data_IF_914874868279
#
_entry.id   IF_914874868279
#
_cell.length_a   1.000
_cell.length_b   1.000
_cell.length_c   1.000
_cell.angle_alpha   90.00
_cell.angle_beta   90.00
_cell.angle_gamma   90.00
#
_symmetry.space_group_name_H-M   'P 1'
#
loop_
_entity.id
_entity.type
_entity.pdbx_description
1 polymer ?
#
# COMPACT_ATOMS: atom_id res chain seq x y z
N UNK A 1 10.15 15.34 -20.97
CA UNK A 1 10.90 14.62 -19.50
C UNK A 1 9.98 13.39 -19.92
N UNK A 2 10.25 12.49 -19.36
CA UNK A 2 10.14 11.03 -18.67
C UNK A 2 8.82 11.42 -17.81
N UNK A 3 7.61 11.09 -17.93
CA UNK A 3 6.76 10.75 -16.88
C UNK A 3 7.02 9.83 -15.36
N UNK A 4 6.81 10.92 -14.52
CA UNK A 4 7.04 9.75 -13.50
C UNK A 4 6.39 8.59 -12.94
N UNK A 5 6.55 7.90 -12.44
CA UNK A 5 5.77 6.66 -11.93
C UNK A 5 5.59 6.19 -10.41
N UNK A 6 4.90 5.39 -10.45
CA UNK A 6 4.45 4.92 -9.17
C UNK A 6 4.49 3.46 -8.27
N UNK A 7 5.45 3.00 -8.01
CA UNK A 7 5.65 1.88 -6.99
C UNK A 7 4.79 1.86 -5.83
N UNK A 8 3.91 0.93 -5.63
CA UNK A 8 3.13 0.47 -4.48
C UNK A 8 3.42 -0.48 -3.53
N UNK A 9 3.55 -0.50 -2.36
CA UNK A 9 4.32 -1.80 -1.68
C UNK A 9 2.69 -2.61 -0.54
N UNK A 10 2.22 -3.69 -0.67
CA UNK A 10 0.97 -4.34 0.08
C UNK A 10 2.00 -5.28 0.83
N UNK A 11 0.78 -5.69 1.67
CA UNK A 11 1.26 -7.07 2.72
C UNK A 11 0.73 -6.62 3.91
N UNK A 12 0.41 -7.33 5.21
CA UNK A 12 -0.17 -7.08 6.21
C UNK A 12 0.92 -6.27 7.09
N UNK A 13 0.67 -5.87 8.10
CA UNK A 13 1.45 -5.26 9.42
C UNK A 13 2.39 -6.04 9.26
N UNK A 14 3.75 -6.10 9.71
CA UNK A 14 5.17 -6.48 10.15
C UNK A 14 5.81 -7.44 8.92
N UNK A 15 5.04 -7.09 7.73
CA UNK A 15 5.80 -7.66 6.43
C UNK A 15 6.81 -7.41 5.47
N UNK A 16 7.30 -6.32 6.60
CA UNK A 16 8.76 -5.84 6.32
C UNK A 16 8.65 -4.73 5.09
N UNK A 17 7.59 -4.09 4.85
CA UNK A 17 7.32 -3.25 3.37
C UNK A 17 7.91 -1.89 3.72
N UNK A 18 8.01 -1.77 5.00
CA UNK A 18 9.16 -0.03 5.47
C UNK A 18 10.05 -0.50 4.94
N UNK A 19 10.72 -1.12 5.86
CA UNK A 19 12.59 -2.05 5.38
C UNK A 19 12.54 -1.92 3.78
N UNK A 20 11.94 -2.37 3.26
CA UNK A 20 11.92 -2.63 1.24
C UNK A 20 11.78 -1.15 0.95
N UNK A 21 10.66 -0.30 1.52
CA UNK A 21 10.66 0.89 0.55
C UNK A 21 11.73 2.03 1.08
N UNK A 22 13.06 1.89 1.93
CA UNK A 22 13.68 2.28 2.34
C UNK A 22 14.65 2.24 1.62
N UNK A 23 15.08 0.64 1.59
CA UNK A 23 15.93 0.06 0.46
C UNK A 23 16.38 0.44 -0.71
N UNK A 24 15.04 0.39 -1.22
CA UNK A 24 14.52 0.76 -2.89
C UNK A 24 14.61 2.39 -3.00
N UNK A 25 14.47 3.11 -1.86
CA UNK A 25 14.56 4.58 -2.05
C UNK A 25 16.36 4.82 -1.86
N UNK A 26 16.69 4.34 -1.14
CA UNK A 26 18.17 4.27 -1.07
C UNK A 26 19.19 3.86 -2.56
N UNK A 27 18.58 2.53 -2.87
CA UNK A 27 18.91 1.61 -4.58
C UNK A 27 19.18 2.93 -5.62
N UNK A 28 17.74 3.73 -5.56
CA UNK A 28 17.34 4.26 -6.25
C UNK A 28 18.53 5.66 -7.01
N UNK A 29 18.72 6.48 -5.33
CA UNK A 29 19.16 7.24 -5.32
C UNK A 29 20.69 6.91 -5.68
N UNK A 30 21.17 6.04 -5.64
CA UNK A 30 22.62 5.76 -6.04
C UNK A 30 22.53 5.15 -7.37
N UNK A 31 21.62 5.52 -7.87
CA UNK A 31 21.38 5.22 -9.80
C UNK A 31 20.85 6.79 -10.31
N UNK A 32 20.95 7.77 -9.08
CA UNK A 32 20.53 8.97 -9.97
C UNK A 32 19.25 9.39 -10.41
N UNK A 33 18.23 8.20 -9.17
CA UNK A 33 16.79 8.71 -9.69
C UNK A 33 16.27 9.32 -8.37
N UNK A 34 15.42 10.50 -8.32
CA UNK A 34 15.00 11.08 -7.80
C UNK A 34 13.51 10.20 -7.23
N UNK A 35 13.69 9.84 -5.89
CA UNK A 35 12.22 9.26 -5.39
C UNK A 35 11.72 10.01 -4.01
N UNK A 36 10.26 10.34 -4.15
CA UNK A 36 9.90 10.30 -2.71
C UNK A 36 9.00 8.94 -2.39
N UNK A 37 9.15 8.43 -0.87
CA UNK A 37 8.60 7.94 -0.26
C UNK A 37 7.05 8.69 0.14
N UNK A 38 5.87 8.20 0.56
CA UNK A 38 4.69 8.34 0.40
C UNK A 38 3.88 7.27 1.85
N UNK A 39 2.93 7.44 2.74
CA UNK A 39 2.28 6.53 3.11
C UNK A 39 1.11 6.72 3.07
N UNK A 40 0.30 5.30 2.98
CA UNK A 40 -1.17 5.95 3.57
C UNK A 40 -2.01 5.14 4.87
N UNK A 41 -2.79 5.42 5.52
CA UNK A 41 -3.38 7.13 4.89
C UNK A 41 -2.65 7.64 5.40
N UNK A 42 -2.72 9.02 5.38
CA UNK A 42 -1.94 10.47 5.57
C UNK A 42 -1.37 11.06 4.60
N UNK A 43 0.12 11.58 4.95
CA UNK A 43 0.58 12.07 3.89
C UNK A 43 0.76 13.80 3.67
N UNK A 44 -0.77 13.62 4.09
CA UNK A 44 -0.81 15.67 3.81
C UNK A 44 -1.47 16.08 5.34
N UNK A 45 -1.80 17.34 5.50
CA UNK A 45 -2.33 17.67 6.84
C UNK A 45 -3.58 17.07 6.31
N UNK A 46 -4.53 17.31 5.70
CA UNK A 46 -6.12 16.74 6.10
C UNK A 46 -5.67 14.72 5.66
N UNK A 47 -5.13 14.60 5.30
CA UNK A 47 -4.79 12.92 5.51
C UNK A 47 -4.37 12.63 6.39
N UNK A 48 -3.57 13.24 7.62
CA UNK A 48 -3.41 13.06 8.99
C UNK A 48 -4.38 13.00 10.01
N UNK A 49 -5.40 14.32 9.64
CA UNK A 49 -6.57 14.36 10.58
C UNK A 49 -7.38 13.05 10.05
N UNK A 50 -7.40 12.71 8.76
CA UNK A 50 -8.46 11.31 8.80
C UNK A 50 -7.90 10.14 9.26
N UNK A 51 -6.62 10.02 9.30
CA UNK A 51 -5.96 9.22 9.35
C UNK A 51 -6.30 9.05 11.45
N UNK A 52 -5.72 9.87 11.81
CA UNK A 52 -6.30 9.67 13.36
C UNK A 52 -8.07 9.89 13.36
N UNK A 53 -8.71 9.54 12.87
CA UNK A 53 -9.84 8.99 12.59
C UNK A 53 -10.10 7.77 12.63
N UNK A 54 -9.90 7.34 11.62
CA UNK A 54 -9.81 5.95 10.79
C UNK A 54 -9.33 4.88 11.80
N UNK A 55 -7.81 5.17 12.35
CA UNK A 55 -7.42 4.37 12.83
C UNK A 55 -6.95 4.09 14.46
N UNK A 56 -7.96 5.36 14.92
CA UNK A 56 -8.55 4.97 16.67
C UNK A 56 -9.23 4.05 16.89
N UNK A 57 -8.57 3.46 17.45
CA UNK A 57 -9.19 2.31 18.06
C UNK A 57 -10.65 2.79 19.19
N UNK A 58 -10.66 3.11 19.39
CA UNK A 58 -11.98 4.04 20.27
C UNK A 58 -12.81 3.87 19.36
N UNK A 59 -12.81 4.52 18.00
CA UNK A 59 -13.90 4.43 17.28
C UNK A 59 -14.72 3.19 16.46
N UNK A 60 -15.09 2.43 17.92
CA UNK A 60 -15.46 0.70 17.36
C UNK A 60 -16.84 0.38 16.36
N UNK A 61 -17.24 1.47 16.59
CA UNK A 61 -18.79 1.82 15.98
C UNK A 61 -18.89 1.95 14.23
N UNK A 62 -17.69 2.83 13.99
CA UNK A 62 -17.48 2.83 12.50
C UNK A 62 -18.01 2.13 11.26
N UNK A 63 -18.82 2.24 10.89
CA UNK A 63 -19.58 1.57 9.74
C UNK A 63 -18.26 1.57 8.36
N UNK A 64 -18.66 -0.05 7.93
CA UNK A 64 -17.23 -0.21 6.85
C UNK A 64 -17.32 1.01 5.46
N UNK A 65 -18.76 1.23 5.32
CA UNK A 65 -17.95 2.43 4.08
C UNK A 65 -17.91 3.67 4.67
N UNK A 66 -18.04 4.07 5.33
CA UNK A 66 -17.56 4.98 6.44
C UNK A 66 -15.53 4.78 6.40
N UNK A 67 -15.71 3.85 7.06
CA UNK A 67 -14.16 3.37 6.86
C UNK A 67 -13.43 3.64 5.40
N UNK A 68 -13.93 2.87 4.41
CA UNK A 68 -13.68 3.12 3.21
C UNK A 68 -13.53 4.49 2.90
N UNK A 69 -14.73 4.99 2.72
CA UNK A 69 -15.05 6.97 1.76
C UNK A 69 -13.66 7.32 2.91
N UNK A 70 -13.26 7.65 4.33
CA UNK A 70 -12.36 8.19 4.68
C UNK A 70 -10.94 7.85 4.01
N UNK A 71 -10.63 6.43 3.94
CA UNK A 71 -9.18 5.91 3.11
C UNK A 71 -9.30 6.80 1.90
N UNK A 72 -10.34 6.54 1.09
CA UNK A 72 -10.47 7.01 -0.33
C UNK A 72 -10.11 8.71 -0.14
N UNK A 73 -11.13 8.83 0.63
CA UNK A 73 -10.56 10.81 0.77
C UNK A 73 -9.15 11.20 1.33
N UNK A 74 -8.78 10.12 2.20
CA UNK A 74 -7.30 10.82 2.59
C UNK A 74 -6.24 10.65 0.98
N UNK A 75 -6.80 9.83 0.70
CA UNK A 75 -5.82 9.23 -0.51
C UNK A 75 -5.98 10.57 -2.14
N UNK A 76 -6.96 10.51 -1.80
CA UNK A 76 -7.86 11.84 -2.95
C UNK A 76 -7.01 12.80 -3.10
N UNK A 77 -6.82 13.16 -1.55
CA UNK A 77 -5.92 14.29 -1.08
C UNK A 77 -4.10 14.55 -1.09
N UNK A 78 -3.73 13.10 -0.75
CA UNK A 78 -2.41 12.77 -1.22
C UNK A 78 -2.26 12.61 -2.50
N UNK A 79 -3.02 12.02 -3.36
CA UNK A 79 -2.97 12.28 -4.96
C UNK A 79 -3.20 13.69 -5.48
N UNK A 80 -3.80 15.04 -5.15
CA UNK A 80 -3.94 16.68 -5.46
C UNK A 80 -2.83 17.20 -4.78
N UNK A 81 -2.76 16.59 -3.78
CA UNK A 81 -1.33 17.85 -3.03
C UNK A 81 -0.18 16.97 -2.97
N UNK A 82 0.28 16.01 -3.49
CA UNK A 82 2.02 15.51 -3.48
C UNK A 82 2.23 14.41 -4.32
N UNK A 83 1.57 13.17 -4.67
CA UNK A 83 1.32 12.33 -6.26
C UNK A 83 1.69 12.96 -7.21
N UNK A 84 0.41 13.80 -7.66
CA UNK A 84 0.31 14.21 -9.16
C UNK A 84 1.88 15.51 -9.47
N UNK A 85 1.76 16.29 -8.43
CA UNK A 85 2.96 17.31 -8.44
C UNK A 85 4.00 16.38 -9.01
N UNK A 86 4.71 15.45 -8.05
CA UNK A 86 5.70 15.22 -8.50
C UNK A 86 6.15 13.77 -9.38
N UNK A 87 5.00 13.17 -10.08
CA UNK A 87 4.58 12.95 -11.00
C UNK A 87 5.08 13.40 -12.55
N UNK A 88 4.82 14.73 -12.07
CA UNK A 88 4.91 15.72 -13.23
C UNK A 88 6.23 15.88 -13.47
N UNK A 89 6.40 15.91 -12.20
CA UNK A 89 8.39 16.25 -12.30
C UNK A 89 9.26 15.50 -12.64
N UNK A 90 8.48 13.92 -12.82
CA UNK A 90 9.59 13.00 -13.38
C UNK A 90 10.00 11.87 -12.23
N UNK A 91 9.16 12.17 -11.21
CA UNK A 91 9.89 11.41 -9.72
C UNK A 91 9.22 10.69 -9.86
N UNK A 92 10.12 9.13 -9.29
CA UNK A 92 9.53 8.16 -8.65
C UNK A 92 8.81 7.94 -7.02
N UNK A 93 7.50 8.19 -7.11
CA UNK A 93 6.85 7.96 -6.11
C UNK A 93 6.61 6.81 -5.64
N UNK A 94 7.23 6.03 -4.21
CA UNK A 94 7.08 4.89 -3.62
C UNK A 94 5.98 5.17 -2.65
N UNK A 95 5.22 4.09 -2.12
CA UNK A 95 4.09 4.17 -1.53
C UNK A 95 3.95 3.12 -0.63
N UNK A 96 4.01 3.44 0.61
CA UNK A 96 3.99 2.30 1.25
C UNK A 96 1.80 2.37 1.50
N UNK A 97 1.66 1.35 1.21
CA UNK A 97 -0.01 0.86 1.26
C UNK A 97 -0.50 2.00 -0.21
N UNK A 98 -1.44 1.23 -1.19
CA UNK A 98 -2.39 2.37 -2.00
C UNK A 98 -3.61 1.53 -1.80
N UNK A 99 -4.36 2.09 -3.04
CA UNK A 99 -5.72 1.39 -3.47
C UNK A 99 -5.85 0.25 -2.96
N UNK A 100 -4.75 -0.80 -3.50
CA UNK A 100 -4.91 -2.43 -3.51
C UNK A 100 -4.79 -2.38 -1.89
N UNK A 101 -4.40 -2.08 -1.02
CA UNK A 101 -4.93 -1.93 0.67
C UNK A 101 -6.64 -2.19 0.85
N UNK A 102 -7.49 -1.07 0.07
CA UNK A 102 -8.77 -0.94 -0.05
C UNK A 102 -9.34 -2.20 -0.50
N UNK A 103 -9.24 -2.13 -1.82
CA UNK A 103 -9.53 -3.72 -1.93
C UNK A 103 -9.36 -4.52 -1.04
N UNK A 104 -8.39 -4.88 -0.55
CA UNK A 104 -7.89 -6.10 0.35
C UNK A 104 -8.62 -5.82 1.54
N UNK A 105 -8.38 -4.57 2.05
CA UNK A 105 -9.13 -4.70 3.66
C UNK A 105 -10.75 -4.71 3.52
N UNK A 106 -11.19 -3.44 2.80
CA UNK A 106 -12.66 -3.11 2.51
C UNK A 106 -13.49 -3.81 1.81
N UNK A 107 -13.10 -4.30 0.53
CA UNK A 107 -14.04 -4.91 -0.34
C UNK A 107 -13.95 -6.50 0.47
N UNK A 108 -12.99 -7.05 0.64
CA UNK A 108 -12.94 -8.53 0.93
C UNK A 108 -12.86 -8.94 2.60
N UNK A 109 -12.25 -7.90 3.23
CA UNK A 109 -11.84 -7.93 4.51
C UNK A 109 -13.65 -7.18 5.42
N UNK A 110 -13.89 -6.51 4.87
CA UNK A 110 -15.25 -5.84 5.18
C UNK A 110 -16.58 -6.22 4.54
N UNK A 111 -15.95 -7.27 3.45
CA UNK A 111 -17.19 -7.85 3.00
C UNK A 111 -17.94 -6.86 1.91
N UNK A 112 -17.90 -5.53 1.78
CA UNK A 112 -17.99 -4.35 0.61
C UNK A 112 -18.13 -5.27 -0.78
N UNK A 113 -19.15 -4.28 -1.82
CA UNK A 113 -19.32 -4.81 -2.95
C UNK A 113 -17.52 -4.66 -3.61
N UNK A 114 -16.96 -5.60 -4.28
CA UNK A 114 -15.67 -4.88 -5.12
C UNK A 114 -15.51 -3.91 -6.29
N UNK A 115 -16.91 -4.02 -6.55
CA UNK A 115 -16.79 -3.43 -7.79
C UNK A 115 -16.64 -1.40 -7.37
N UNK A 116 -17.78 -1.78 -6.68
CA UNK A 116 -17.96 -0.27 -6.17
C UNK A 116 -17.02 0.40 -5.75
N UNK A 117 -16.44 -0.78 -4.17
CA UNK A 117 -14.71 -0.15 -3.94
C UNK A 117 -13.71 0.20 -4.81
N UNK A 118 -13.49 -0.63 -5.88
CA UNK A 118 -12.50 -0.41 -6.68
C UNK A 118 -12.91 1.12 -7.91
N UNK A 119 -14.22 1.40 -7.98
CA UNK A 119 -14.52 2.33 -8.58
C UNK A 119 -14.54 3.57 -7.83
N UNK A 120 -14.48 3.81 -6.43
CA UNK A 120 -14.38 5.17 -5.63
C UNK A 120 -13.11 5.42 -5.91
N UNK A 121 -12.33 4.01 -5.56
CA UNK A 121 -10.73 3.97 -5.23
C UNK A 121 -10.17 4.55 -6.61
N UNK A 122 -10.89 4.18 -7.76
CA UNK A 122 -9.82 4.61 -9.34
C UNK A 122 -10.50 6.29 -9.48
N UNK A 123 -11.64 6.71 -9.21
CA UNK A 123 -12.13 7.94 -8.90
C UNK A 123 -10.88 8.77 -8.04
N UNK A 124 -10.80 8.15 -6.70
CA UNK A 124 -10.20 9.01 -5.86
C UNK A 124 -8.65 9.15 -6.45
N UNK A 125 -8.02 8.06 -7.11
CA UNK A 125 -6.74 8.30 -7.79
C UNK A 125 -6.85 9.00 -9.27
N UNK A 126 -7.87 8.91 -9.84
CA UNK A 126 -8.05 9.39 -11.29
C UNK A 126 -7.27 9.27 -12.26
N UNK A 127 -8.02 7.83 -12.08
CA UNK A 127 -7.16 6.43 -12.65
C UNK A 127 -5.51 6.19 -13.07
N UNK A 128 -5.06 7.66 -11.54
CA UNK A 128 -3.48 7.10 -12.09
C UNK A 128 -2.97 5.84 -11.32
N UNK A 129 -2.69 4.88 -11.97
CA UNK A 129 -2.38 3.46 -10.76
C UNK A 129 -1.24 3.32 -10.91
N UNK A 130 -0.81 2.25 -9.65
CA UNK A 130 0.78 2.01 -10.13
C UNK A 130 1.23 1.51 -11.10
N UNK A 131 2.71 1.67 -11.90
CA UNK A 131 3.41 0.91 -12.23
C UNK A 131 3.67 -0.28 -12.17
N UNK A 132 3.92 -0.85 -10.82
CA UNK A 132 4.00 -1.73 -10.26
C UNK A 132 3.36 -1.60 -8.43
N UNK A 133 2.83 -3.28 -8.24
CA UNK A 133 2.55 -3.32 -6.76
C UNK A 133 3.44 -4.51 -6.52
N UNK A 134 4.02 -3.93 -5.65
CA UNK A 134 4.33 -5.52 -4.45
C UNK A 134 4.03 -5.64 -3.59
N UNK A 135 3.58 -6.75 -3.42
CA UNK A 135 2.63 -7.45 -1.90
C UNK A 135 3.89 -8.46 -1.45
N UNK A 136 4.09 -7.70 0.09
CA UNK A 136 5.11 -8.47 0.43
C UNK A 136 4.39 -9.69 1.52
N UNK A 137 4.56 -10.78 0.66
CA UNK A 137 3.63 -12.24 0.97
C UNK A 137 3.71 -12.98 2.96
N UNK A 138 3.49 -12.56 3.39
CA UNK A 138 3.61 -13.44 4.70
C UNK A 138 1.93 -13.89 5.54
N UNK A 139 1.76 -14.74 6.13
CA UNK A 139 0.60 -15.43 6.67
C UNK A 139 0.36 -14.26 7.75
N UNK A 140 -1.16 -14.29 8.51
CA UNK A 140 -1.48 -13.91 9.48
C UNK A 140 -0.87 -13.73 10.80
N UNK A 141 -0.21 -15.32 10.73
CA UNK A 141 -0.12 -15.71 11.97
C UNK A 141 2.01 -15.31 12.17
N UNK A 142 2.39 -14.99 11.05
CA UNK A 142 3.78 -14.72 10.68
C UNK A 142 3.61 -12.78 11.17
N UNK A 143 2.74 -12.49 10.54
CA UNK A 143 2.70 -11.04 11.22
C UNK A 143 2.11 -10.71 12.14
N UNK A 144 1.64 -11.48 12.77
CA UNK A 144 1.21 -11.42 14.34
C UNK A 144 2.46 -11.79 15.31
N UNK A 145 3.09 -12.77 14.68
CA UNK A 145 4.53 -13.10 16.01
C UNK A 145 5.38 -11.65 15.50
N UNK A 146 5.82 -11.33 14.07
CA UNK A 146 6.59 -10.55 14.09
C UNK A 146 6.25 -9.03 14.88
N UNK A 147 4.82 -8.75 15.02
CA UNK A 147 4.24 -7.83 16.02
C UNK A 147 4.00 -7.71 17.22
N UNK A 148 4.40 -8.62 17.95
CA UNK A 148 4.40 -9.22 19.14
C UNK A 148 5.13 -8.60 20.18
N UNK A 149 6.19 -7.40 19.78
CA UNK A 149 6.83 -6.13 20.76
C UNK A 149 6.26 -4.99 20.09
N UNK A 150 5.01 -4.67 19.20
CA UNK A 150 4.66 -3.74 19.07
C UNK A 150 4.08 -3.21 20.11
N UNK A 151 4.44 -1.76 20.62
CA UNK A 151 3.56 -1.29 21.96
C UNK A 151 2.57 -0.85 21.64
N UNK A 152 1.97 -0.57 20.51
CA UNK A 152 0.26 0.32 19.82
C UNK A 152 -0.05 -0.42 19.37
N UNK A 153 -0.93 -0.50 18.99
CA UNK A 153 -1.64 -2.05 17.70
C UNK A 153 -3.05 -0.38 17.77
N UNK A 154 -3.62 -0.18 16.42
CA UNK A 154 -4.63 0.39 15.86
C UNK A 154 -5.86 -0.34 15.61
N UNK A 155 -7.23 0.14 15.18
CA UNK A 155 -8.64 -0.41 15.48
C UNK A 155 -8.55 -1.66 14.59
N UNK A 156 -7.92 -1.58 13.36
CA UNK A 156 -7.79 -2.87 12.18
C UNK A 156 -6.81 -3.84 12.85
N UNK A 157 -5.71 -3.60 13.46
CA UNK A 157 -4.77 -4.45 13.85
C UNK A 157 -5.68 -4.96 15.10
N UNK A 158 -6.54 -4.22 15.72
CA UNK A 158 -7.15 -5.31 16.98
C UNK A 158 -8.80 -6.41 16.42
N UNK A 159 -8.89 -6.35 15.28
CA UNK A 159 -9.47 -7.26 13.93
C UNK A 159 -9.52 -8.38 14.59
N UNK A 160 -10.46 -9.59 14.52
CA UNK A 160 -10.28 -10.69 15.33
C UNK A 160 -9.21 -11.75 13.40
N UNK A 161 -9.15 -13.08 14.19
CA UNK A 161 -8.30 -13.62 12.90
C UNK A 161 -8.81 -13.56 12.04
N UNK A 162 -9.77 -13.93 11.69
CA UNK A 162 -11.05 -14.44 10.79
C UNK A 162 -11.01 -12.49 9.65
N UNK A 163 -10.61 -11.71 10.25
CA UNK A 163 -10.60 -10.75 9.24
C UNK A 163 -9.45 -10.56 8.54
N UNK A 164 -8.23 -10.69 9.47
CA UNK A 164 -6.91 -10.67 9.02
C UNK A 164 -6.65 -11.80 7.87
N UNK A 165 -7.11 -13.48 8.05
CA UNK A 165 -7.67 -14.18 7.15
C UNK A 165 -8.12 -13.69 5.55
N UNK A 166 -9.11 -12.61 5.62
CA UNK A 166 -10.08 -12.33 4.61
C UNK A 166 -9.23 -11.47 3.83
N UNK A 167 -8.13 -10.65 4.90
CA UNK A 167 -7.52 -9.66 3.62
C UNK A 167 -6.22 -10.22 3.42
N UNK A 168 -5.85 -11.33 3.65
CA UNK A 168 -4.73 -12.01 3.19
C UNK A 168 -5.60 -12.81 2.04
N UNK A 169 -6.22 -13.55 1.91
CA UNK A 169 -6.98 -14.09 0.78
C UNK A 169 -7.38 -12.94 -0.18
N UNK A 170 -7.86 -11.91 0.42
CA UNK A 170 -7.86 -10.72 -0.40
C UNK A 170 -6.94 -10.31 -1.31
N UNK A 171 -5.57 -10.18 -0.94
CA UNK A 171 -4.38 -10.06 -1.74
C UNK A 171 -4.37 -11.25 -2.60
N UNK A 172 -4.60 -12.11 -2.16
CA UNK A 172 -4.05 -13.78 -3.00
C UNK A 172 -4.82 -13.42 -4.55
N UNK A 173 -6.39 -13.25 -3.80
CA UNK A 173 -6.93 -12.63 -5.18
C UNK A 173 -6.89 -11.37 -6.06
N UNK A 174 -6.53 -10.45 -5.59
CA UNK A 174 -5.62 -9.17 -6.31
C UNK A 174 -4.52 -9.66 -7.38
N UNK A 175 -3.93 -10.55 -6.71
CA UNK A 175 -2.64 -10.99 -7.67
C UNK A 175 -3.11 -11.51 -8.92
N UNK A 176 -4.02 -12.27 -8.88
CA UNK A 176 -5.25 -13.33 -9.56
C UNK A 176 -5.41 -12.23 -10.98
N UNK A 177 -6.72 -11.71 -10.10
CA UNK A 177 -7.22 -9.87 -10.59
C UNK A 177 -6.27 -9.48 -11.96
N UNK A 178 -4.82 -9.21 -11.71
CA UNK A 178 -4.09 -7.98 -11.83
C UNK A 178 -2.62 -8.31 -11.80
N UNK A 179 -2.51 -9.46 -12.63
CA UNK A 179 -0.91 -10.13 -12.77
C UNK A 179 0.12 -9.55 -13.42
N UNK A 180 -0.68 -8.94 -14.32
CA UNK A 180 0.07 -7.99 -14.78
C UNK A 180 0.89 -5.78 -14.53
N UNK A 181 0.56 -6.35 -13.12
CA UNK A 181 0.63 -4.88 -11.85
C UNK A 181 1.29 -5.53 -10.56
N UNK A 182 0.74 -6.88 -10.22
CA UNK A 182 0.87 -7.06 -8.44
C UNK A 182 2.04 -7.62 -9.08
N UNK A 183 2.80 -8.03 -8.33
CA UNK A 183 4.30 -9.33 -8.20
C UNK A 183 4.24 -9.31 -6.72
N UNK A 184 4.03 -10.91 -6.43
CA UNK A 184 4.16 -11.46 -4.78
C UNK A 184 5.91 -11.93 -4.63
N UNK A 185 5.79 -11.39 -3.72
CA UNK A 185 7.11 -10.96 -3.13
C UNK A 185 7.18 -12.26 -1.73
N UNK A 186 7.97 -13.22 -1.82
CA UNK A 186 7.86 -14.06 -0.53
C UNK A 186 9.09 -13.32 0.86
N UNK A 187 7.87 -12.90 1.28
CA UNK A 187 8.35 -12.05 2.79
C UNK A 187 9.00 -12.48 4.08
N UNK A 188 9.11 -14.59 3.52
CA UNK A 188 9.91 -14.73 4.89
C UNK A 188 11.00 -15.42 4.40
N UNK A 189 11.72 -14.79 3.28
CA UNK A 189 13.35 -14.38 2.53
C UNK A 189 13.97 -13.39 3.74
N UNK A 190 15.55 -13.60 3.81
CA UNK A 190 16.02 -12.51 4.18
C UNK A 190 16.17 -11.04 3.35
N UNK A 191 15.96 -9.97 4.55
CA UNK A 191 16.03 -8.65 3.88
C UNK A 191 16.21 -8.42 2.50
N UNK A 192 17.69 -9.01 2.67
CA UNK A 192 18.47 -8.57 1.17
C UNK A 192 18.70 -9.13 0.27
N UNK A 193 17.87 -10.96 0.33
CA UNK A 193 17.61 -11.31 -0.84
C UNK A 193 16.07 -10.67 -1.60
N UNK A 194 15.06 -10.12 -0.69
CA UNK A 194 13.78 -9.43 -1.02
C UNK A 194 14.10 -8.38 -1.60
N UNK A 195 15.22 -7.02 -1.45
CA UNK A 195 15.24 -6.03 -2.10
C UNK A 195 16.32 -6.30 -3.12
N UNK A 196 16.83 -7.47 -3.72
CA UNK A 196 17.62 -7.56 -4.64
C UNK A 196 16.97 -7.97 -5.86
N UNK A 197 15.52 -9.19 -5.46
CA UNK A 197 14.51 -9.39 -5.93
C UNK A 197 13.17 -8.20 -6.68
N UNK A 198 12.81 -6.75 -5.61
CA UNK A 198 12.22 -5.89 -6.18
C UNK A 198 13.28 -4.61 -7.21
N UNK A 199 14.35 -4.86 -6.66
CA UNK A 199 15.23 -3.71 -7.89
C UNK A 199 15.39 -4.32 -8.94
N UNK A 200 15.55 -5.86 -8.91
CA UNK A 200 15.23 -6.39 -10.40
C UNK A 200 14.07 -5.99 -11.13
N UNK A 201 13.20 -6.40 -10.63
CA UNK A 201 11.89 -5.68 -11.41
C UNK A 201 11.64 -4.27 -11.83
N UNK A 202 12.58 -3.56 -10.82
CA UNK A 202 12.36 -1.95 -10.99
C UNK A 202 13.39 -1.69 -11.95
N UNK A 203 14.49 -2.53 -12.07
CA UNK A 203 15.44 -2.35 -12.87
C UNK A 203 15.01 -2.50 -14.32
N UNK A 204 14.08 -3.35 -14.50
CA UNK A 204 13.34 -3.61 -16.12
C UNK A 204 12.65 -2.19 -16.44
N UNK A 205 11.56 -2.35 -15.27
CA UNK A 205 10.74 -1.12 -15.56
C UNK A 205 11.40 0.26 -16.51
N UNK A 206 12.46 0.45 -15.76
CA UNK A 206 13.29 1.59 -15.56
C UNK A 206 14.31 1.80 -17.19
N UNK A 207 14.38 0.59 -17.69
CA UNK A 207 15.00 0.38 -19.08
C UNK A 207 13.73 0.59 -20.28
N UNK A 208 12.71 0.23 -20.28
CA UNK A 208 11.32 0.75 -20.96
C UNK A 208 11.01 1.96 -20.77
N UNK A 209 10.90 2.62 -19.83
CA UNK A 209 11.02 4.19 -19.79
C UNK A 209 12.06 5.03 -20.75
#
# INVERSE_FOLDING_TARGET
MAKGIIISFEGTDGSGKTTQIKALSEYLAKKGYQSEMLREPGGTKIGEEIRAIVLNKYNTEMASLTEMLLYASSRAQMMEEKVEPLLKEGRIVILDRFFDSSLAYQAFGRDLDFDAVLSINLAAVKNIIPKITFFIDITPEQSLKRRQNASETDRLENEDMSFHYKVYEGYKKLLEKFPDRIVRIDGTKEAKEITKEITSYVDNILKED
#
